data_IF_590252042295
#
_entry.id   IF_590252042295
#
_cell.length_a   1.000
_cell.length_b   1.000
_cell.length_c   1.000
_cell.angle_alpha   90.00
_cell.angle_beta   90.00
_cell.angle_gamma   90.00
#
_symmetry.space_group_name_H-M   'P 1'
#
loop_
_entity.id
_entity.type
_entity.pdbx_description
1 polymer ?
#
# COMPACT_ATOMS: atom_id res chain seq x y z
N UNK A 1 8.36 17.34 49.74
CA UNK A 1 7.24 18.23 49.67
C UNK A 1 8.15 19.22 47.76
N UNK A 2 7.70 18.66 46.67
CA UNK A 2 8.11 19.41 45.84
C UNK A 2 8.30 20.55 45.22
N UNK A 3 9.42 21.29 45.17
CA UNK A 3 9.18 23.12 44.62
C UNK A 3 8.46 23.25 43.78
N UNK A 4 8.07 23.01 42.57
CA UNK A 4 7.53 22.72 41.86
C UNK A 4 5.95 22.90 42.52
N UNK A 5 5.69 21.88 43.23
CA UNK A 5 4.51 22.03 43.55
C UNK A 5 3.93 23.40 44.45
N UNK A 6 5.09 23.76 45.38
CA UNK A 6 4.89 24.98 46.07
C UNK A 6 4.60 26.11 45.43
N UNK A 7 5.46 25.87 44.22
CA UNK A 7 5.53 27.10 43.33
C UNK A 7 4.15 27.59 42.53
N UNK A 8 3.41 26.15 42.25
CA UNK A 8 1.76 25.71 41.70
C UNK A 8 1.17 26.64 42.69
N UNK A 9 1.00 26.28 43.87
CA UNK A 9 0.35 26.73 45.46
C UNK A 9 0.07 28.29 45.02
N UNK A 10 1.40 28.79 45.47
CA UNK A 10 1.56 30.32 45.20
C UNK A 10 0.94 31.33 44.14
N UNK A 11 0.77 30.46 42.71
CA UNK A 11 -0.23 30.99 41.90
C UNK A 11 -1.11 29.85 41.68
N UNK A 12 -1.81 30.16 42.73
CA UNK A 12 -3.25 28.77 42.51
C UNK A 12 -4.07 30.05 42.02
N UNK A 13 -4.33 31.27 42.35
CA UNK A 13 -5.48 32.12 42.24
C UNK A 13 -5.31 32.91 40.47
N UNK A 14 -4.04 32.86 39.95
CA UNK A 14 -3.27 33.52 38.81
C UNK A 14 -3.75 31.93 37.77
N UNK A 15 -3.61 31.13 38.45
CA UNK A 15 -4.41 29.89 37.31
C UNK A 15 -6.16 29.23 37.70
N UNK A 16 -6.54 30.36 38.56
CA UNK A 16 -7.92 30.25 38.37
C UNK A 16 -8.27 31.23 37.43
N UNK A 17 -8.21 32.51 38.13
CA UNK A 17 -8.37 33.76 36.35
C UNK A 17 -8.69 33.11 35.02
N UNK A 18 -7.25 32.06 35.08
CA UNK A 18 -6.57 32.12 33.50
C UNK A 18 -7.67 30.76 33.50
N UNK A 19 -8.03 29.56 34.05
CA UNK A 19 -9.00 29.12 33.47
C UNK A 19 -9.89 29.49 33.55
N UNK A 20 -10.80 30.49 34.42
CA UNK A 20 -12.11 30.90 34.17
C UNK A 20 -12.49 31.67 32.75
N UNK A 21 -11.16 32.74 32.46
CA UNK A 21 -11.01 32.70 31.04
C UNK A 21 -10.73 32.23 30.11
N UNK A 22 -10.38 30.53 29.73
CA UNK A 22 -9.94 29.62 28.97
C UNK A 22 -10.13 28.47 29.27
N UNK A 23 -12.15 28.58 29.64
CA UNK A 23 -12.14 26.91 29.78
C UNK A 23 -11.80 25.94 29.02
N UNK A 24 -11.77 25.77 27.75
CA UNK A 24 -11.39 24.98 26.90
C UNK A 24 -10.16 24.92 26.59
N UNK A 25 -9.35 25.10 27.50
CA UNK A 25 -7.79 25.57 27.18
C UNK A 25 -7.21 24.51 28.45
N UNK A 26 -7.23 23.04 28.26
CA UNK A 26 -6.38 22.26 29.24
C UNK A 26 -5.67 21.66 28.55
N UNK A 27 -4.15 21.41 29.68
CA UNK A 27 -2.95 20.77 28.98
C UNK A 27 -3.50 19.09 27.86
N UNK A 28 -3.47 19.31 26.79
CA UNK A 28 -3.68 17.77 25.79
C UNK A 28 -2.39 17.18 25.99
N UNK A 29 -2.45 16.04 26.72
CA UNK A 29 -1.58 15.27 26.96
C UNK A 29 -1.93 14.16 25.58
N UNK A 30 -0.63 13.90 24.91
CA UNK A 30 -0.43 12.58 23.62
C UNK A 30 -1.75 11.40 24.24
N UNK A 31 -2.46 11.12 23.39
CA UNK A 31 -3.28 9.84 23.33
C UNK A 31 -2.47 8.44 22.72
N UNK A 32 -1.65 7.74 23.46
CA UNK A 32 -0.87 6.42 22.64
C UNK A 32 -1.68 5.96 22.26
N UNK A 33 -3.03 5.70 22.11
CA UNK A 33 -4.43 5.08 21.48
C UNK A 33 -3.96 4.70 20.18
N UNK A 34 -2.93 5.41 19.24
CA UNK A 34 -2.79 5.28 18.01
C UNK A 34 -1.55 4.47 17.59
N UNK A 35 -0.84 3.80 18.80
CA UNK A 35 0.32 2.57 18.89
C UNK A 35 0.05 1.53 19.47
N UNK A 36 -0.65 0.34 18.27
CA UNK A 36 -0.93 -0.90 18.97
C UNK A 36 0.31 -1.05 19.51
N UNK A 37 0.62 -1.75 20.63
CA UNK A 37 1.67 -2.41 21.32
C UNK A 37 1.08 -3.78 21.17
N UNK A 38 1.54 -3.87 20.32
CA UNK A 38 1.42 -5.72 20.31
C UNK A 38 2.05 -6.63 20.99
N UNK A 39 1.85 -7.14 22.64
CA UNK A 39 2.11 -7.40 23.57
C UNK A 39 1.26 -8.64 23.26
N UNK A 40 2.53 -9.20 22.20
CA UNK A 40 2.12 -10.84 21.85
C UNK A 40 2.23 -11.71 23.20
N UNK A 41 1.28 -12.62 23.53
CA UNK A 41 0.85 -13.85 24.44
C UNK A 41 1.53 -14.79 23.97
N UNK A 42 1.68 -14.63 22.46
CA UNK A 42 3.37 -15.83 21.79
C UNK A 42 4.13 -15.82 22.74
N UNK A 43 5.06 -16.76 22.94
CA UNK A 43 6.08 -17.21 23.09
C UNK A 43 7.08 -16.78 22.03
N UNK A 44 7.86 -16.02 22.16
CA UNK A 44 8.69 -15.35 21.09
C UNK A 44 9.71 -16.62 20.61
N UNK A 45 9.19 -16.59 19.39
CA UNK A 45 10.45 -17.86 18.27
C UNK A 45 11.65 -17.77 18.92
N UNK A 46 12.42 -18.57 18.68
CA UNK A 46 13.60 -18.61 19.21
C UNK A 46 14.75 -18.14 17.89
N UNK A 47 15.65 -17.48 18.37
CA UNK A 47 16.81 -16.91 17.43
C UNK A 47 17.34 -18.24 16.61
N UNK A 48 17.72 -19.17 17.25
CA UNK A 48 17.77 -20.60 16.32
C UNK A 48 16.92 -21.29 15.37
N UNK A 49 15.92 -21.54 16.01
CA UNK A 49 14.57 -22.06 14.85
C UNK A 49 14.51 -20.57 13.74
N UNK A 50 14.70 -19.50 13.97
CA UNK A 50 14.62 -18.73 13.00
C UNK A 50 15.73 -18.41 11.64
N UNK A 51 16.92 -18.91 12.37
CA UNK A 51 18.24 -18.90 11.57
C UNK A 51 17.98 -20.31 10.34
N UNK A 52 17.54 -21.59 11.33
CA UNK A 52 17.11 -22.54 10.53
C UNK A 52 16.14 -22.52 10.12
N UNK A 53 14.80 -22.01 9.65
CA UNK A 53 13.73 -21.53 9.08
C UNK A 53 13.77 -20.42 8.88
N UNK A 54 14.03 -20.09 7.75
CA UNK A 54 14.16 -18.53 7.49
C UNK A 54 12.72 -18.54 6.50
N UNK A 55 12.36 -17.02 6.27
CA UNK A 55 10.99 -16.93 5.64
C UNK A 55 11.47 -17.41 4.40
N UNK A 56 11.05 -18.36 3.65
CA UNK A 56 11.22 -19.28 2.14
C UNK A 56 10.26 -18.32 1.41
N UNK A 57 10.38 -17.65 0.06
CA UNK A 57 9.75 -17.48 -1.05
C UNK A 57 10.21 -17.91 -2.10
N UNK A 58 10.62 -19.06 -2.19
CA UNK A 58 11.05 -20.13 -3.20
C UNK A 58 9.67 -20.20 -4.27
N UNK A 59 8.52 -20.59 -3.43
CA UNK A 59 6.93 -21.49 -3.93
C UNK A 59 6.52 -19.82 -4.65
N UNK A 60 6.63 -18.94 -4.11
CA UNK A 60 5.77 -17.46 -4.53
C UNK A 60 6.70 -17.12 -5.82
N UNK A 61 7.78 -17.84 -6.05
CA UNK A 61 8.72 -17.27 -7.40
C UNK A 61 8.49 -18.13 -8.64
N UNK A 62 8.33 -19.57 -8.29
CA UNK A 62 8.39 -20.45 -9.25
C UNK A 62 6.94 -20.33 -9.56
N UNK A 63 5.80 -19.89 -8.59
CA UNK A 63 4.55 -19.63 -9.19
C UNK A 63 4.53 -18.05 -10.20
N UNK A 64 4.90 -17.31 -9.99
CA UNK A 64 5.13 -16.08 -10.77
C UNK A 64 6.49 -16.38 -12.28
N UNK A 65 6.70 -17.38 -11.85
CA UNK A 65 7.87 -17.45 -13.33
C UNK A 65 7.05 -18.60 -14.19
N UNK A 66 5.97 -19.54 -13.71
CA UNK A 66 5.53 -20.01 -14.33
C UNK A 66 4.34 -19.22 -14.79
N UNK A 67 3.47 -18.32 -14.13
CA UNK A 67 2.45 -17.15 -14.84
C UNK A 67 3.17 -16.46 -16.22
N UNK A 68 4.31 -16.04 -16.10
CA UNK A 68 5.41 -15.37 -16.78
C UNK A 68 5.39 -16.08 -18.26
N UNK A 69 5.68 -17.59 -17.82
CA UNK A 69 6.43 -18.82 -19.21
C UNK A 69 4.95 -19.30 -19.67
N UNK A 70 3.43 -19.13 -18.97
CA UNK A 70 2.34 -19.58 -19.88
C UNK A 70 1.90 -18.10 -20.28
N UNK A 71 2.33 -16.76 -19.98
CA UNK A 71 1.57 -15.67 -20.67
C UNK A 71 2.15 -15.66 -21.98
N UNK A 72 3.95 -15.63 -21.64
CA UNK A 72 4.98 -15.74 -23.02
C UNK A 72 4.42 -16.82 -24.21
N UNK A 73 4.11 -17.77 -23.17
CA UNK A 73 3.97 -19.13 -24.96
C UNK A 73 2.39 -18.53 -25.24
N UNK A 74 1.58 -18.05 -24.94
CA UNK A 74 0.32 -18.17 -25.71
C UNK A 74 0.75 -16.67 -26.75
N UNK A 75 1.18 -15.75 -26.05
CA UNK A 75 1.65 -14.38 -26.73
C UNK A 75 2.74 -14.96 -28.22
N UNK A 76 3.08 -15.65 -28.20
CA UNK A 76 4.33 -16.15 -29.22
C UNK A 76 3.33 -16.88 -30.00
N UNK A 77 2.02 -17.77 -29.33
CA UNK A 77 1.77 -18.45 -30.58
C UNK A 77 0.94 -17.31 -31.52
N UNK A 78 0.40 -16.69 -30.77
CA UNK A 78 -0.49 -15.26 -30.92
C UNK A 78 0.10 -14.73 -32.19
N UNK A 79 1.57 -14.38 -31.83
CA UNK A 79 1.97 -13.76 -32.79
C UNK A 79 2.75 -14.47 -33.89
N UNK A 80 2.85 -15.64 -33.71
CA UNK A 80 3.60 -16.10 -34.56
C UNK A 80 2.05 -16.73 -35.93
N UNK A 81 1.00 -16.61 -35.42
CA UNK A 81 -0.11 -17.42 -35.98
C UNK A 81 -0.90 -16.57 -37.36
N UNK A 82 -0.43 -15.10 -36.25
CA UNK A 82 -1.68 -13.85 -36.81
C UNK A 82 -0.78 -13.02 -37.56
N UNK A 83 0.17 -13.08 -37.52
CA UNK A 83 1.49 -11.92 -37.71
C UNK A 83 2.50 -12.79 -39.02
N UNK A 84 2.34 -13.62 -38.94
CA UNK A 84 3.35 -14.46 -40.16
C UNK A 84 2.75 -14.16 -41.49
N UNK A 85 3.33 -13.56 -42.05
CA UNK A 85 2.85 -13.54 -43.68
C UNK A 85 4.02 -14.22 -44.46
N UNK A 86 3.26 -15.20 -44.90
CA UNK A 86 3.46 -16.35 -45.58
C UNK A 86 3.57 -16.45 -46.82
N UNK A 87 2.69 -15.04 -47.63
CA UNK A 87 2.93 -15.56 -49.31
C UNK A 87 3.86 -14.54 -49.63
N UNK A 88 4.42 -15.06 -50.78
CA UNK A 88 5.33 -14.70 -51.50
C UNK A 88 5.14 -13.93 -52.75
N UNK A 89 3.66 -13.89 -52.87
CA UNK A 89 2.99 -12.73 -53.37
C UNK A 89 2.24 -11.48 -53.22
N UNK A 90 2.28 -11.48 -51.96
CA UNK A 90 1.81 -10.55 -50.72
C UNK A 90 0.58 -10.90 -50.19
N UNK A 91 -0.65 -9.85 -50.18
CA UNK A 91 -1.84 -9.83 -49.26
C UNK A 91 -2.60 -10.62 -50.60
N UNK A 92 -3.23 -11.67 -50.16
CA UNK A 92 -4.58 -12.27 -51.05
C UNK A 92 -6.05 -11.71 -50.68
N UNK A 93 -5.85 -10.44 -49.42
CA UNK A 93 -7.71 -9.91 -49.25
C UNK A 93 -7.01 -8.19 -49.32
N UNK A 94 -7.58 -7.57 -50.48
CA UNK A 94 -8.45 -6.08 -49.99
C UNK A 94 -8.94 -5.50 -48.48
N UNK A 95 -8.52 -5.15 -47.48
CA UNK A 95 -9.49 -5.02 -46.89
C UNK A 95 -9.29 -3.35 -46.55
N UNK A 96 -9.88 -2.40 -46.72
CA UNK A 96 -9.80 -1.14 -46.13
C UNK A 96 -10.84 -0.52 -45.28
N UNK A 97 -9.82 -0.15 -44.00
CA UNK A 97 -11.03 0.42 -42.96
C UNK A 97 -11.47 1.63 -43.42
N UNK A 98 -13.01 1.84 -44.02
CA UNK A 98 -13.62 3.24 -43.45
C UNK A 98 -14.54 3.44 -42.00
N UNK A 99 -14.14 4.80 -41.66
CA UNK A 99 -15.14 5.21 -40.59
C UNK A 99 -15.35 6.26 -41.13
N UNK A 100 -16.51 6.32 -40.32
CA UNK A 100 -17.88 7.39 -40.55
C UNK A 100 -17.93 8.20 -39.51
N UNK A 101 -18.27 9.52 -39.82
CA UNK A 101 -18.85 10.43 -38.95
C UNK A 101 -19.83 10.12 -37.62
N UNK A 102 -19.52 10.59 -37.00
CA UNK A 102 -21.44 10.48 -35.77
C UNK A 102 -21.59 11.67 -34.56
N UNK A 103 -22.42 12.23 -34.67
CA UNK A 103 -22.74 13.05 -34.17
C UNK A 103 -22.82 13.29 -32.71
N UNK A 104 -21.53 13.37 -32.33
CA UNK A 104 -20.60 13.93 -30.81
C UNK A 104 -21.25 14.81 -30.20
N UNK A 105 -22.26 15.17 -29.48
CA UNK A 105 -22.86 16.36 -28.69
C UNK A 105 -21.54 16.78 -27.73
N UNK A 106 -21.39 18.20 -27.76
CA UNK A 106 -20.29 18.70 -26.98
C UNK A 106 -21.02 19.51 -26.00
N UNK A 107 -21.27 19.57 -24.76
CA UNK A 107 -21.69 20.47 -23.61
C UNK A 107 -20.64 20.61 -23.20
#
# INVERSE_FOLDING_TARGET
MDAQARRRERRAQKQAEWKAANPLSVGVSAKPDNRPVLSLTRKPKSRVESAVNPIDLTVLAEYRQELERRAEAVERKNRRTWYKDSNPFGNKIHAVQKSRGKSTPLI
#
